data_IF_631134265535
#
_entry.id   IF_631134265535
#
_cell.length_a   1.000
_cell.length_b   1.000
_cell.length_c   1.000
_cell.angle_alpha   90.00
_cell.angle_beta   90.00
_cell.angle_gamma   90.00
#
_symmetry.space_group_name_H-M   'P 1'
#
loop_
_entity.id
_entity.type
_entity.pdbx_description
1 polymer ?
#
# COMPACT_ATOMS: atom_id res chain seq x y z
N UNK A 1 -43.88 -4.48 3.57
CA UNK A 1 -42.59 -3.46 3.33
C UNK A 1 -41.86 -4.30 2.89
N UNK A 2 -41.10 -3.95 1.54
CA UNK A 2 -40.31 -4.66 0.73
C UNK A 2 -39.30 -5.43 1.00
N UNK A 3 -38.79 -6.64 0.58
CA UNK A 3 -37.72 -7.09 1.19
C UNK A 3 -37.22 -7.11 -0.54
N UNK A 4 -36.81 -6.50 -1.32
CA UNK A 4 -36.08 -6.46 -2.56
C UNK A 4 -35.11 -5.57 -2.99
N UNK A 5 -34.23 -5.08 -1.72
CA UNK A 5 -33.11 -4.03 -2.25
C UNK A 5 -31.92 -5.47 -2.89
N UNK A 6 -32.07 -6.37 -2.29
CA UNK A 6 -30.73 -6.88 -3.03
C UNK A 6 -30.99 -7.16 -4.02
N UNK A 7 -32.47 -7.54 -4.70
CA UNK A 7 -32.54 -8.36 -5.56
C UNK A 7 -32.02 -7.81 -7.28
N UNK A 8 -31.81 -6.29 -6.87
CA UNK A 8 -30.91 -5.80 -8.52
C UNK A 8 -29.71 -6.15 -8.43
N UNK A 9 -29.13 -6.95 -7.35
CA UNK A 9 -27.37 -6.84 -7.36
C UNK A 9 -26.98 -5.98 -7.37
N UNK A 10 -26.79 -4.68 -6.41
CA UNK A 10 -26.43 -3.57 -6.49
C UNK A 10 -24.92 -3.03 -6.36
N UNK A 11 -24.18 -4.32 -5.54
CA UNK A 11 -22.89 -4.27 -5.36
C UNK A 11 -22.07 -5.20 -6.58
N UNK A 12 -21.14 -4.22 -6.84
CA UNK A 12 -20.22 -4.92 -7.88
C UNK A 12 -19.47 -5.82 -7.50
N UNK A 13 -18.53 -5.19 -6.64
CA UNK A 13 -17.54 -6.28 -6.00
C UNK A 13 -17.58 -6.50 -4.51
N UNK A 14 -18.80 -7.41 -4.49
CA UNK A 14 -19.01 -7.60 -2.88
C UNK A 14 -20.73 -8.31 -2.62
N UNK A 15 -20.68 -8.59 -1.70
CA UNK A 15 -22.09 -9.13 -1.15
C UNK A 15 -22.92 -8.38 -0.79
N UNK A 16 -24.55 -8.77 -1.43
CA UNK A 16 -25.02 -7.35 -0.59
C UNK A 16 -26.14 -8.02 0.31
N UNK A 17 -26.28 -7.65 1.91
CA UNK A 17 -26.90 -7.70 3.18
C UNK A 17 -27.91 -6.53 3.17
N UNK A 18 -29.09 -7.26 3.38
CA UNK A 18 -30.45 -6.38 3.60
C UNK A 18 -30.98 -6.45 4.97
N UNK A 19 -31.36 -5.30 5.22
CA UNK A 19 -31.77 -4.83 6.73
C UNK A 19 -33.16 -4.16 6.67
N UNK A 20 -33.40 -4.11 7.45
CA UNK A 20 -35.48 -3.92 7.76
C UNK A 20 -35.43 -2.81 6.95
N UNK A 21 -34.34 -1.28 7.03
CA UNK A 21 -34.83 -0.52 6.66
C UNK A 21 -33.65 0.31 5.50
N UNK A 22 -32.69 -0.47 5.29
CA UNK A 22 -31.82 -0.38 4.00
C UNK A 22 -30.91 -1.59 3.85
N UNK A 23 -30.22 -1.22 2.58
CA UNK A 23 -29.01 -2.62 2.21
C UNK A 23 -27.94 -1.57 2.55
N UNK A 24 -26.78 -2.63 2.69
CA UNK A 24 -25.33 -2.39 2.76
C UNK A 24 -24.58 -3.69 2.11
N UNK A 25 -23.86 -2.77 0.59
CA UNK A 25 -22.77 -3.86 0.55
C UNK A 25 -21.73 -3.89 1.09
N UNK A 26 -21.27 -5.42 1.45
CA UNK A 26 -19.78 -5.43 1.82
C UNK A 26 -18.78 -6.32 0.85
N UNK A 27 -17.70 -4.72 0.80
CA UNK A 27 -16.83 -5.01 -0.42
C UNK A 27 -16.22 -6.22 -0.47
N UNK A 28 -15.59 -6.87 -1.59
CA UNK A 28 -14.31 -8.43 -1.42
C UNK A 28 -12.98 -7.02 -1.12
N UNK A 29 -12.02 -7.75 -1.13
CA UNK A 29 -10.80 -7.19 -0.50
C UNK A 29 -10.19 -6.39 -1.91
N UNK A 30 -9.51 -5.30 -1.18
CA UNK A 30 -9.39 -4.57 -2.35
C UNK A 30 -10.49 -3.19 -3.40
N UNK A 31 -11.77 -3.76 -2.71
CA UNK A 31 -12.63 -2.47 -3.44
C UNK A 31 -13.24 -1.46 -2.16
N UNK A 32 -14.10 -0.26 -2.45
CA UNK A 32 -14.71 0.47 -1.57
C UNK A 32 -15.70 0.91 -2.58
N UNK A 33 -17.06 2.17 -1.27
CA UNK A 33 -17.74 2.70 -2.30
C UNK A 33 -18.93 1.87 -1.81
N UNK A 34 -20.05 3.09 -1.75
CA UNK A 34 -21.64 2.69 -1.25
C UNK A 34 -21.96 0.65 -2.12
N UNK A 35 -21.66 1.02 -3.57
CA UNK A 35 -21.77 0.04 -4.42
C UNK A 35 -20.49 -1.27 -4.47
N UNK A 36 -19.40 -0.70 -3.76
CA UNK A 36 -18.10 -1.58 -3.94
C UNK A 36 -17.69 -1.69 -5.44
N UNK A 37 -17.96 -0.43 -6.38
CA UNK A 37 -17.57 0.36 -7.22
C UNK A 37 -16.16 0.64 -7.77
N UNK A 38 -15.54 0.72 -6.56
CA UNK A 38 -14.41 2.02 -6.33
C UNK A 38 -12.81 1.02 -5.93
N UNK A 39 -12.07 1.13 -6.55
CA UNK A 39 -10.90 0.23 -5.70
C UNK A 39 -10.28 0.99 -4.88
N UNK A 40 -10.17 0.51 -3.75
CA UNK A 40 -9.61 1.47 -2.43
C UNK A 40 -8.26 2.00 -2.84
N UNK A 41 -7.81 3.35 -2.79
CA UNK A 41 -6.60 3.99 -2.64
C UNK A 41 -5.72 3.40 -2.09
N UNK A 42 -5.15 2.94 -2.00
CA UNK A 42 -3.51 2.89 -0.99
C UNK A 42 -2.65 3.87 -0.68
N UNK A 43 -2.25 4.66 -2.13
CA UNK A 43 -2.51 5.75 -1.47
C UNK A 43 -2.52 6.72 -0.70
N UNK A 44 -4.42 6.75 -0.66
CA UNK A 44 -4.68 8.17 -0.08
C UNK A 44 -4.38 8.42 1.44
N UNK A 45 -3.67 7.53 1.80
CA UNK A 45 -3.06 8.26 3.11
C UNK A 45 -1.46 8.51 3.05
N UNK A 46 -1.05 8.75 1.78
CA UNK A 46 0.30 8.91 1.65
C UNK A 46 0.92 8.02 2.58
N UNK A 47 1.27 7.08 2.30
CA UNK A 47 2.42 5.73 3.18
C UNK A 47 3.59 5.91 2.73
N UNK A 48 4.29 6.12 1.72
CA UNK A 48 5.63 6.20 1.33
C UNK A 48 6.13 7.49 1.87
N UNK A 49 7.41 6.98 2.89
CA UNK A 49 7.90 7.94 3.22
C UNK A 49 8.99 8.89 2.81
N UNK A 50 9.28 9.72 3.34
CA UNK A 50 10.97 10.58 2.65
C UNK A 50 11.45 10.59 1.42
N UNK A 51 9.83 11.19 0.37
CA UNK A 51 9.37 11.58 -0.75
C UNK A 51 9.61 10.03 -1.52
N UNK A 52 9.69 8.64 -1.25
CA UNK A 52 9.05 7.47 -1.77
C UNK A 52 7.69 8.02 -3.00
N UNK A 53 7.86 7.55 -3.85
CA UNK A 53 6.28 7.83 -4.64
C UNK A 53 5.93 6.95 -4.78
N UNK A 54 4.33 6.62 -4.26
CA UNK A 54 3.16 6.08 -4.11
C UNK A 54 2.83 5.12 -5.70
N UNK A 55 2.40 3.87 -5.67
CA UNK A 55 1.53 3.87 -7.07
C UNK A 55 0.50 2.84 -6.52
N UNK A 56 -0.76 2.73 -6.70
CA UNK A 56 -2.14 2.45 -6.05
C UNK A 56 -1.98 1.46 -6.99
N UNK A 57 -2.49 0.25 -6.47
CA UNK A 57 -2.32 -1.31 -6.90
C UNK A 57 -4.08 -1.73 -6.98
N UNK A 58 -4.29 -2.60 -7.42
CA UNK A 58 -5.82 -3.77 -7.36
C UNK A 58 -5.86 -4.18 -6.13
N UNK A 59 -4.92 -4.66 -5.29
CA UNK A 59 -4.80 -4.87 -4.15
C UNK A 59 -3.46 -4.42 -3.52
N UNK A 60 -3.77 -3.21 -3.13
CA UNK A 60 -2.91 -2.16 -2.18
C UNK A 60 -1.71 -0.89 -2.56
N UNK A 61 -0.96 -1.36 -2.29
CA UNK A 61 -0.22 -0.17 -2.91
C UNK A 61 1.36 -0.56 -2.77
N UNK A 62 2.10 -0.08 -3.70
CA UNK A 62 3.67 -0.11 -4.03
C UNK A 62 4.64 0.98 -3.74
N UNK A 63 5.86 1.41 -2.94
CA UNK A 63 6.45 2.63 -3.04
C UNK A 63 7.55 2.55 -4.26
N UNK A 64 7.95 3.43 -4.25
CA UNK A 64 8.97 3.37 -5.42
C UNK A 64 10.16 4.15 -4.43
N UNK A 65 11.22 4.02 -3.60
CA UNK A 65 12.09 4.30 -2.86
C UNK A 65 13.30 5.42 -3.65
N UNK A 66 13.74 6.77 -2.98
CA UNK A 66 14.36 7.34 -3.54
C UNK A 66 15.65 6.89 -3.10
N UNK A 67 17.17 6.83 -3.34
CA UNK A 67 17.93 5.97 -2.88
C UNK A 67 18.75 6.35 -1.82
N UNK A 68 19.01 5.18 -1.42
CA UNK A 68 19.61 5.06 0.38
C UNK A 68 18.17 4.46 1.06
N UNK A 69 16.80 4.52 0.45
CA UNK A 69 15.92 4.08 1.63
C UNK A 69 15.21 2.67 1.08
N UNK A 70 14.97 1.50 1.69
CA UNK A 70 14.34 0.34 1.59
C UNK A 70 12.57 0.25 2.45
N UNK A 71 12.63 -0.75 2.34
CA UNK A 71 11.02 -1.09 2.86
C UNK A 71 9.96 -0.86 2.26
N UNK A 72 8.98 -1.60 2.97
CA UNK A 72 7.32 -1.27 2.24
C UNK A 72 7.11 0.36 2.14
N UNK A 73 7.54 1.01 2.93
CA UNK A 73 6.94 2.48 3.12
C UNK A 73 8.12 3.10 3.02
N UNK A 74 9.55 3.25 2.45
CA UNK A 74 10.50 3.64 2.37
C UNK A 74 11.31 3.90 3.68
N UNK A 75 10.84 3.19 4.77
CA UNK A 75 11.35 3.68 6.53
C UNK A 75 11.78 3.24 6.89
N UNK A 76 12.85 2.67 6.03
CA UNK A 76 14.30 1.79 6.09
C UNK A 76 15.94 3.08 5.61
N UNK A 77 16.26 3.50 6.55
CA UNK A 77 17.92 3.77 5.50
C UNK A 77 18.87 2.54 5.43
N UNK A 78 19.36 2.65 4.01
CA UNK A 78 20.23 1.71 3.28
C UNK A 78 21.73 2.21 4.06
N UNK A 79 22.42 1.42 5.21
CA UNK A 79 23.67 1.39 5.33
C UNK A 79 24.29 0.64 4.59
N UNK A 80 24.73 1.03 3.53
CA UNK A 80 26.14 0.13 3.20
C UNK A 80 27.32 -0.44 3.56
N UNK A 81 27.86 0.47 5.11
CA UNK A 81 28.66 -0.31 5.93
C UNK A 81 28.71 -1.54 7.07
N UNK A 82 26.87 -1.25 7.40
CA UNK A 82 26.44 -2.05 8.25
C UNK A 82 26.93 -3.72 7.96
N UNK A 83 27.81 -4.34 6.96
CA UNK A 83 27.95 -5.34 6.55
C UNK A 83 29.82 -5.13 6.82
N UNK A 84 30.12 -4.49 7.41
CA UNK A 84 31.77 -4.07 7.30
C UNK A 84 32.43 -4.68 6.49
N UNK A 85 32.44 -3.88 4.84
CA UNK A 85 32.50 -4.84 3.44
C UNK A 85 34.07 -4.19 3.51
N UNK A 86 34.49 -3.65 3.99
CA UNK A 86 35.86 -2.63 4.27
C UNK A 86 37.29 -4.29 4.50
N UNK A 87 37.50 -4.63 3.49
CA UNK A 87 39.21 -5.65 3.83
C UNK A 87 40.51 -5.01 5.11
N UNK A 88 41.07 -6.07 5.81
CA UNK A 88 41.71 -5.64 6.73
C UNK A 88 42.07 -4.30 7.70
N UNK A 89 40.59 -3.88 8.20
CA UNK A 89 40.43 -2.64 9.21
C UNK A 89 40.32 -1.78 8.35
N UNK A 90 40.00 -1.55 7.21
CA UNK A 90 39.74 -0.21 6.40
C UNK A 90 38.47 0.87 6.63
N UNK A 91 38.57 1.74 7.11
CA UNK A 91 37.23 2.88 7.64
C UNK A 91 36.25 2.58 6.24
N UNK A 92 35.43 2.63 6.19
CA UNK A 92 33.99 2.47 5.67
C UNK A 92 33.16 3.49 5.70
N UNK A 93 32.80 4.12 4.60
CA UNK A 93 32.03 5.34 4.44
C UNK A 93 30.82 5.34 3.51
N UNK A 94 29.78 5.58 4.45
CA UNK A 94 28.42 5.01 3.64
C UNK A 94 28.32 6.51 2.65
N UNK A 95 27.68 6.38 1.35
CA UNK A 95 27.73 6.93 0.28
C UNK A 95 26.33 7.26 -0.47
N UNK A 96 26.06 7.89 -1.66
CA UNK A 96 24.97 7.86 -2.03
C UNK A 96 24.29 6.33 -2.91
N UNK A 97 25.37 6.18 -3.14
CA UNK A 97 25.28 4.97 -3.96
C UNK A 97 25.96 3.98 -3.81
N UNK A 98 26.34 3.56 -2.14
CA UNK A 98 26.84 2.36 -1.94
C UNK A 98 27.61 2.59 -0.63
N UNK A 99 29.38 2.17 -0.65
CA UNK A 99 30.00 2.09 0.14
C UNK A 99 31.68 2.47 -0.26
N UNK A 100 32.64 3.60 -0.06
CA UNK A 100 33.76 3.73 -0.03
C UNK A 100 34.84 2.67 1.21
N UNK A 101 35.66 2.13 0.91
CA UNK A 101 36.83 1.78 1.51
C UNK A 101 38.24 2.41 0.78
#
# INVERSE_FOLDING_TARGET
>A
FSATQCRSSPCVHGHCVQYPSNSVCWCDDGWTGVYCDALIDGCASSPCMSGGTCQDEENGYSCTCPPRLTGVNCETVIDSCASSPCMSGGTCTDEENGYNC
#
